data_IF_187209296824
#
_entry.id   IF_187209296824
#
_cell.length_a   1.000
_cell.length_b   1.000
_cell.length_c   1.000
_cell.angle_alpha   90.00
_cell.angle_beta   90.00
_cell.angle_gamma   90.00
#
_symmetry.space_group_name_H-M   'P 1'
#
loop_
_entity.id
_entity.type
_entity.pdbx_description
1 polymer ?
#
# COMPACT_ATOMS: atom_id res chain seq x y z
N UNK A 1 -24.85 -5.97 -2.79
CA UNK A 1 -24.12 -5.54 -3.80
C UNK A 1 -22.48 -5.63 -3.93
N UNK A 2 -22.51 -4.74 -3.11
CA UNK A 2 -20.90 -4.65 -2.92
C UNK A 2 -20.15 -5.97 -2.49
N UNK A 3 -20.10 -6.38 -1.96
CA UNK A 3 -19.58 -8.18 -1.91
C UNK A 3 -19.35 -8.73 -3.21
N UNK A 4 -19.91 -8.77 -4.12
CA UNK A 4 -20.30 -9.43 -5.16
C UNK A 4 -19.23 -8.93 -6.42
N UNK A 5 -19.22 -7.29 -6.18
CA UNK A 5 -17.87 -6.30 -6.63
C UNK A 5 -16.61 -6.45 -6.35
N UNK A 6 -16.66 -6.58 -5.00
CA UNK A 6 -15.08 -6.77 -4.42
C UNK A 6 -15.01 -8.20 -4.74
N UNK A 7 -15.34 -9.22 -5.12
CA UNK A 7 -14.56 -10.28 -4.90
C UNK A 7 -14.21 -10.19 -6.75
N UNK A 8 -14.91 -9.49 -7.25
CA UNK A 8 -14.58 -9.33 -8.95
C UNK A 8 -13.31 -8.30 -9.26
N UNK A 9 -13.38 -7.15 -8.37
CA UNK A 9 -12.09 -6.69 -8.44
C UNK A 9 -10.54 -7.53 -7.74
N UNK A 10 -10.99 -8.20 -6.97
CA UNK A 10 -9.93 -8.77 -6.35
C UNK A 10 -9.32 -10.17 -6.95
N UNK A 11 -10.70 -10.76 -8.10
CA UNK A 11 -10.10 -11.49 -8.95
C UNK A 11 -9.49 -11.26 -10.56
N UNK A 12 -9.90 -9.45 -10.62
CA UNK A 12 -9.22 -9.17 -11.55
C UNK A 12 -8.21 -8.77 -11.26
N UNK A 13 -7.73 -7.95 -10.07
CA UNK A 13 -5.84 -7.92 -9.63
C UNK A 13 -5.49 -8.94 -9.81
N UNK A 14 -5.98 -10.58 -8.93
CA UNK A 14 -5.28 -11.04 -9.16
C UNK A 14 -4.55 -11.95 -10.81
N UNK A 15 -5.69 -11.79 -11.59
CA UNK A 15 -5.53 -12.49 -12.88
C UNK A 15 -4.23 -10.82 -14.01
N UNK A 16 -4.48 -9.36 -13.19
CA UNK A 16 -3.71 -8.59 -13.72
C UNK A 16 -2.25 -8.85 -13.82
N UNK A 17 -1.79 -9.11 -12.31
CA UNK A 17 -0.91 -9.54 -11.83
C UNK A 17 0.20 -10.59 -12.38
N UNK A 18 -0.53 -11.87 -12.59
CA UNK A 18 -0.47 -13.19 -13.41
C UNK A 18 -0.31 -13.03 -14.73
N UNK A 19 -1.11 -12.10 -15.30
CA UNK A 19 -0.68 -11.68 -17.07
C UNK A 19 0.43 -11.01 -16.82
N UNK A 20 0.46 -9.88 -16.32
CA UNK A 20 1.90 -9.23 -16.27
C UNK A 20 2.94 -9.90 -16.42
N UNK A 21 3.20 -10.67 -15.40
CA UNK A 21 4.28 -11.50 -15.09
C UNK A 21 4.36 -12.39 -16.51
N UNK A 22 3.53 -13.21 -16.92
CA UNK A 22 3.45 -13.96 -17.98
C UNK A 22 4.08 -13.03 -19.61
N UNK A 23 3.18 -12.02 -19.47
CA UNK A 23 3.87 -11.29 -20.92
C UNK A 23 5.08 -10.89 -20.52
N UNK A 24 6.02 -10.56 -19.70
CA UNK A 24 7.04 -10.21 -19.16
C UNK A 24 7.70 -11.18 -19.20
N UNK A 25 7.46 -12.50 -19.71
CA UNK A 25 8.24 -13.90 -19.77
C UNK A 25 8.16 -13.94 -21.13
N UNK A 26 7.07 -13.53 -22.10
CA UNK A 26 6.77 -13.52 -23.34
C UNK A 26 7.75 -12.32 -23.93
N UNK A 27 8.05 -11.71 -23.67
CA UNK A 27 8.96 -10.53 -24.06
C UNK A 27 10.09 -10.48 -23.87
N UNK A 28 10.87 -11.52 -22.50
CA UNK A 28 12.17 -11.86 -22.37
C UNK A 28 12.43 -12.77 -23.47
N UNK A 29 11.92 -13.67 -23.55
CA UNK A 29 11.65 -15.04 -24.69
C UNK A 29 11.83 -14.06 -26.08
N UNK A 30 10.72 -13.66 -26.42
CA UNK A 30 10.79 -13.01 -27.87
C UNK A 30 12.51 -12.24 -28.24
N UNK A 31 12.85 -11.67 -27.07
CA UNK A 31 14.37 -10.96 -27.37
C UNK A 31 14.87 -11.97 -27.78
N UNK A 32 15.61 -12.96 -26.60
CA UNK A 32 16.15 -13.99 -27.03
C UNK A 32 16.13 -14.95 -28.65
N UNK A 33 14.93 -14.84 -28.72
CA UNK A 33 14.56 -15.55 -30.36
C UNK A 33 15.09 -14.26 -31.43
N UNK A 34 14.58 -13.34 -31.43
CA UNK A 34 15.23 -12.22 -31.89
C UNK A 34 16.93 -12.06 -32.19
N UNK A 35 17.53 -12.14 -31.24
CA UNK A 35 19.62 -12.28 -30.48
C UNK A 35 19.72 -13.32 -31.47
N UNK A 36 18.69 -14.48 -31.62
CA UNK A 36 19.62 -15.96 -31.82
C UNK A 36 19.54 -15.89 -33.44
N UNK A 37 18.78 -15.29 -34.09
CA UNK A 37 18.90 -15.24 -35.76
C UNK A 37 20.04 -14.38 -36.44
N UNK A 38 21.01 -13.54 -35.65
CA UNK A 38 22.20 -13.25 -36.30
C UNK A 38 23.40 -14.43 -36.06
N UNK A 39 22.82 -15.55 -35.24
CA UNK A 39 24.52 -16.23 -35.10
C UNK A 39 23.96 -17.66 -35.76
N UNK A 40 22.97 -18.08 -36.56
CA UNK A 40 22.75 -19.38 -37.13
C UNK A 40 23.06 -19.86 -38.66
N UNK A 41 23.59 -20.84 -38.73
CA UNK A 41 23.93 -21.55 -40.32
C UNK A 41 22.92 -21.39 -40.96
N UNK A 42 21.61 -22.09 -40.43
CA UNK A 42 20.00 -22.78 -40.39
C UNK A 42 19.59 -21.58 -40.03
N UNK A 43 17.81 -20.84 -40.48
CA UNK A 43 17.16 -20.02 -40.19
C UNK A 43 15.82 -20.94 -39.65
N UNK A 44 15.84 -22.66 -40.29
CA UNK A 44 14.69 -23.24 -40.19
C UNK A 44 15.18 -24.13 -38.60
N UNK A 45 16.40 -24.15 -38.09
CA UNK A 45 16.90 -24.74 -37.17
C UNK A 45 15.74 -23.72 -36.11
N UNK A 46 15.47 -22.44 -35.89
CA UNK A 46 15.13 -21.66 -34.79
C UNK A 46 13.93 -21.50 -35.05
N UNK A 47 13.07 -22.35 -35.89
CA UNK A 47 11.08 -22.51 -36.15
C UNK A 47 10.62 -23.17 -34.91
N UNK A 48 10.96 -23.87 -34.40
CA UNK A 48 10.92 -24.79 -32.98
C UNK A 48 10.56 -24.06 -32.38
N UNK A 49 11.53 -23.11 -31.66
CA UNK A 49 11.72 -22.44 -30.67
C UNK A 49 10.60 -20.90 -30.64
N UNK A 50 10.49 -20.66 -31.71
CA UNK A 50 9.34 -19.71 -32.19
C UNK A 50 8.10 -20.13 -32.04
N UNK A 51 8.01 -21.09 -32.51
CA UNK A 51 6.82 -21.82 -32.18
C UNK A 51 6.18 -22.37 -30.78
N UNK A 52 7.08 -22.79 -29.99
CA UNK A 52 6.92 -22.46 -28.55
C UNK A 52 6.32 -21.35 -27.91
N UNK A 53 7.36 -19.89 -28.34
CA UNK A 53 6.66 -19.07 -28.07
C UNK A 53 5.04 -18.66 -28.12
N UNK A 54 4.78 -19.14 -29.70
CA UNK A 54 3.51 -18.75 -30.01
C UNK A 54 2.82 -19.83 -29.87
N UNK A 55 2.52 -20.69 -29.22
CA UNK A 55 2.28 -21.41 -28.15
C UNK A 55 1.59 -21.21 -27.10
N UNK A 56 2.50 -20.30 -26.01
CA UNK A 56 2.51 -19.69 -25.11
C UNK A 56 2.00 -18.55 -25.07
N UNK A 57 2.33 -18.12 -26.28
CA UNK A 57 1.59 -16.29 -26.30
C UNK A 57 -0.16 -16.52 -27.09
N UNK A 58 -0.52 -17.89 -27.14
CA UNK A 58 -1.96 -18.42 -27.65
C UNK A 58 -2.38 -18.89 -26.30
N UNK A 59 -1.86 -19.30 -25.25
CA UNK A 59 -2.08 -19.67 -23.98
C UNK A 59 -2.78 -19.37 -23.62
N UNK A 60 -1.85 -17.61 -23.05
CA UNK A 60 -2.04 -16.69 -22.36
C UNK A 60 -3.44 -15.65 -22.67
N UNK A 61 -3.45 -15.38 -24.15
CA UNK A 61 -4.66 -14.32 -24.86
C UNK A 61 -5.58 -15.89 -24.32
N UNK A 62 -5.86 -16.91 -24.73
CA UNK A 62 -6.86 -18.21 -23.96
C UNK A 62 -7.50 -17.88 -22.80
N UNK A 63 -6.35 -17.28 -22.16
CA UNK A 63 -6.56 -16.83 -20.57
C UNK A 63 -7.11 -15.45 -20.24
N UNK A 64 -6.75 -14.44 -21.08
CA UNK A 64 -7.05 -13.28 -21.26
C UNK A 64 -8.87 -13.10 -21.49
N UNK A 65 -8.97 -14.07 -22.54
CA UNK A 65 -10.46 -13.66 -23.64
C UNK A 65 -11.20 -14.64 -22.76
N UNK A 66 -11.23 -15.78 -21.93
CA UNK A 66 -12.53 -16.15 -21.21
C UNK A 66 -12.26 -15.30 -19.68
N UNK A 67 -11.79 -14.76 -19.22
CA UNK A 67 -11.41 -13.70 -18.27
C UNK A 67 -12.49 -12.72 -17.68
N UNK A 68 -12.07 -11.50 -18.67
CA UNK A 68 -13.13 -10.46 -18.44
C UNK A 68 -12.61 -9.42 -19.91
N UNK A 69 -14.22 -8.73 -19.64
CA UNK A 69 -14.18 -8.19 -20.76
C UNK A 69 -13.60 -6.71 -20.79
N UNK A 70 -12.98 -6.01 -19.69
CA UNK A 70 -11.61 -5.26 -19.32
C UNK A 70 -10.42 -5.26 -20.22
N UNK A 71 -9.74 -6.39 -20.11
CA UNK A 71 -8.64 -6.90 -20.83
C UNK A 71 -8.78 -7.11 -22.28
N UNK A 72 -10.13 -6.75 -22.87
CA UNK A 72 -10.27 -6.62 -24.68
C UNK A 72 -9.01 -6.13 -25.16
N UNK A 73 -8.36 -5.00 -24.27
CA UNK A 73 -7.27 -4.15 -25.28
C UNK A 73 -6.48 -4.97 -25.60
N UNK A 74 -5.76 -5.46 -24.71
CA UNK A 74 -4.38 -6.90 -23.95
C UNK A 74 -5.12 -8.11 -24.93
N UNK A 75 -6.07 -8.58 -24.99
CA UNK A 75 -6.41 -9.59 -25.75
C UNK A 75 -5.82 -9.50 -27.09
N UNK A 76 -6.51 -8.01 -27.91
CA UNK A 76 -6.17 -7.76 -29.17
C UNK A 76 -4.27 -7.58 -29.65
N UNK A 77 -3.64 -7.11 -28.49
CA UNK A 77 -2.25 -6.81 -28.53
C UNK A 77 -1.57 -8.14 -28.45
N UNK A 78 -2.09 -8.99 -27.50
CA UNK A 78 -1.68 -10.30 -27.95
C UNK A 78 -1.93 -11.13 -29.07
N UNK A 79 -3.07 -11.28 -29.41
CA UNK A 79 -4.02 -11.85 -30.79
C UNK A 79 -2.59 -11.68 -32.09
N UNK A 80 -2.29 -9.80 -31.85
CA UNK A 80 -1.53 -9.62 -33.24
C UNK A 80 -0.40 -10.28 -33.16
N UNK A 81 0.37 -9.73 -32.00
CA UNK A 81 1.87 -10.58 -31.42
C UNK A 81 1.55 -11.60 -31.77
N UNK A 82 0.84 -12.77 -31.78
CA UNK A 82 0.42 -13.94 -31.64
C UNK A 82 0.21 -14.27 -33.22
N UNK A 83 -0.33 -13.42 -34.38
CA UNK A 83 0.00 -13.72 -35.55
C UNK A 83 1.30 -13.29 -36.19
N UNK A 84 2.16 -12.28 -35.44
CA UNK A 84 2.99 -11.74 -35.87
C UNK A 84 3.99 -12.63 -36.08
N UNK A 85 3.87 -13.38 -35.23
CA UNK A 85 4.74 -14.60 -34.34
C UNK A 85 4.49 -16.07 -35.42
N UNK A 86 3.62 -16.27 -35.64
CA UNK A 86 2.73 -17.27 -36.69
C UNK A 86 3.32 -16.95 -38.55
N UNK A 87 4.05 -15.94 -38.85
CA UNK A 87 4.40 -15.17 -39.92
C UNK A 87 5.74 -15.24 -39.46
N UNK A 88 6.73 -14.80 -38.43
CA UNK A 88 7.91 -14.89 -38.29
C UNK A 88 8.46 -16.66 -38.28
N UNK A 89 7.30 -17.16 -38.08
CA UNK A 89 8.11 -18.87 -38.19
C UNK A 89 8.00 -19.20 -39.75
N UNK A 90 7.02 -19.05 -40.70
CA UNK A 90 6.67 -19.31 -42.20
C UNK A 90 7.90 -18.64 -42.73
N UNK A 91 8.79 -17.47 -42.06
CA UNK A 91 9.67 -16.67 -42.60
C UNK A 91 11.04 -17.64 -42.57
N UNK A 92 10.93 -17.98 -41.02
CA UNK A 92 12.01 -18.78 -40.54
C UNK A 92 12.74 -20.32 -41.48
N UNK A 93 12.01 -20.86 -41.82
CA UNK A 93 11.40 -22.26 -42.73
C UNK A 93 11.75 -21.98 -43.93
N UNK A 94 11.62 -20.95 -44.36
CA UNK A 94 11.80 -20.47 -45.64
C UNK A 94 12.88 -19.75 -46.28
N UNK A 95 13.92 -19.96 -44.75
CA UNK A 95 14.90 -19.36 -44.91
C UNK A 95 15.26 -17.25 -44.90
N UNK A 96 13.97 -16.64 -45.01
CA UNK A 96 13.75 -15.35 -45.35
C UNK A 96 14.10 -14.68 -43.95
N UNK A 97 15.57 -14.08 -43.66
CA UNK A 97 15.89 -13.99 -42.52
C UNK A 97 15.25 -12.29 -41.81
N UNK A 98 15.50 -11.58 -43.15
CA UNK A 98 14.79 -9.84 -43.36
C UNK A 98 13.47 -9.86 -42.77
N UNK A 99 12.68 -10.95 -43.26
CA UNK A 99 11.43 -10.95 -43.06
C UNK A 99 11.00 -11.38 -41.84
N UNK A 100 12.26 -12.48 -41.23
CA UNK A 100 11.96 -13.16 -39.76
C UNK A 100 11.91 -12.01 -38.66
N UNK A 101 12.93 -11.27 -38.65
CA UNK A 101 13.50 -10.11 -38.07
C UNK A 101 12.27 -9.05 -38.13
N UNK A 102 12.20 -8.64 -38.78
CA UNK A 102 10.48 -7.63 -39.29
C UNK A 102 9.66 -8.15 -38.57
N UNK A 103 8.96 -9.29 -38.51
CA UNK A 103 8.01 -9.97 -38.05
C UNK A 103 8.37 -10.36 -36.46
N UNK A 104 9.26 -10.90 -36.35
CA UNK A 104 9.42 -10.96 -34.36
C UNK A 104 9.94 -9.49 -34.00
N UNK A 105 10.48 -8.66 -34.74
CA UNK A 105 10.19 -6.99 -33.82
C UNK A 105 8.96 -6.59 -33.64
N UNK A 106 8.23 -6.61 -34.31
CA UNK A 106 6.43 -6.15 -34.73
C UNK A 106 6.14 -7.65 -33.44
N UNK A 107 6.09 -8.95 -33.55
CA UNK A 107 5.47 -9.11 -32.26
C UNK A 107 6.53 -8.43 -31.02
N UNK A 108 7.45 -8.43 -30.84
CA UNK A 108 7.92 -7.32 -29.50
C UNK A 108 7.44 -6.97 -29.44
N UNK A 109 7.49 -5.55 -29.95
CA UNK A 109 6.49 -4.00 -29.82
C UNK A 109 4.88 -4.74 -29.57
N UNK A 110 4.08 -5.55 -30.21
CA UNK A 110 2.59 -5.57 -29.62
C UNK A 110 3.21 -6.44 -28.01
N UNK A 111 4.12 -7.44 -27.89
CA UNK A 111 3.94 -8.02 -26.57
C UNK A 111 4.06 -6.54 -25.35
N UNK A 112 5.52 -5.92 -25.82
CA UNK A 112 5.87 -4.37 -25.08
C UNK A 112 4.46 -3.60 -24.55
N UNK A 113 4.11 -3.31 -25.66
CA UNK A 113 2.76 -2.26 -25.91
C UNK A 113 1.29 -3.50 -24.89
N UNK A 114 1.42 -4.56 -25.20
CA UNK A 114 0.35 -5.45 -24.47
C UNK A 114 0.73 -5.74 -22.42
N UNK A 115 2.02 -5.05 -22.31
CA UNK A 115 2.62 -5.45 -20.83
C UNK A 115 2.24 -4.65 -20.64
N UNK A 116 2.62 -2.77 -21.03
CA UNK A 116 2.01 -2.22 -20.50
C UNK A 116 0.48 -1.68 -20.61
N UNK A 117 -0.29 -1.83 -21.37
CA UNK A 117 -1.89 -1.56 -20.75
C UNK A 117 -2.03 -2.47 -19.87
N UNK A 118 -1.82 -3.67 -19.45
CA UNK A 118 -1.63 -4.58 -18.35
C UNK A 118 -1.35 -3.82 -17.25
N UNK A 119 -0.06 -3.63 -17.05
CA UNK A 119 0.23 -2.89 -15.79
C UNK A 119 -0.55 -1.44 -15.83
N UNK A 120 -0.63 -0.71 -16.81
CA UNK A 120 -1.61 0.32 -16.52
C UNK A 120 -3.06 0.16 -15.42
N UNK A 121 -3.58 -1.28 -16.43
CA UNK A 121 -5.03 -1.82 -16.04
C UNK A 121 -4.62 -2.49 -14.32
N UNK A 122 -3.52 -2.59 -14.16
CA UNK A 122 -3.44 -3.21 -12.90
C UNK A 122 -3.31 -2.07 -11.59
N UNK A 123 -2.45 -1.39 -11.91
CA UNK A 123 -1.89 -0.07 -11.36
C UNK A 123 -3.47 0.79 -11.00
N UNK A 124 -4.34 0.77 -12.00
CA UNK A 124 -5.45 1.51 -11.54
C UNK A 124 -6.74 0.69 -10.62
N UNK A 125 -6.30 -0.88 -10.87
CA UNK A 125 -7.38 -1.47 -10.37
C UNK A 125 -6.81 -1.26 -8.74
N UNK A 126 -5.65 -1.49 -8.50
CA UNK A 126 -4.94 -1.00 -7.09
C UNK A 126 -4.98 0.32 -6.70
N UNK A 127 -5.13 1.26 -6.73
CA UNK A 127 -5.14 3.09 -6.91
C UNK A 127 -6.93 2.83 -6.39
N UNK A 128 -8.02 2.20 -7.34
CA UNK A 128 -8.99 1.93 -7.09
C UNK A 128 -9.76 1.33 -5.32
N UNK A 129 -8.96 0.04 -5.31
CA UNK A 129 -8.79 -0.79 -4.18
C UNK A 129 -8.30 -0.06 -3.03
N UNK A 130 -7.31 0.85 -3.46
CA UNK A 130 -6.68 1.29 -2.15
C UNK A 130 -7.48 2.32 -1.50
N UNK A 131 -8.31 3.26 -2.26
CA UNK A 131 -9.21 4.15 -2.06
C UNK A 131 -10.32 3.95 -1.40
N UNK A 132 -11.07 2.86 -2.19
CA UNK A 132 -11.97 2.27 -1.40
C UNK A 132 -11.74 1.34 0.18
N UNK A 133 -10.69 0.89 0.66
CA UNK A 133 -10.03 0.70 1.81
C UNK A 133 -10.07 2.23 2.75
N UNK A 134 -9.43 2.86 2.21
CA UNK A 134 -9.04 4.32 2.66
C UNK A 134 -10.56 4.84 3.05
N UNK A 135 -11.49 4.80 2.18
CA UNK A 135 -13.14 5.55 2.46
C UNK A 135 -13.58 4.37 3.75
N UNK A 136 -13.83 2.69 3.69
CA UNK A 136 -13.68 2.15 4.61
C UNK A 136 -13.58 2.43 6.41
N UNK A 137 -11.68 2.39 6.11
CA UNK A 137 -11.46 3.17 7.32
C UNK A 137 -12.09 4.55 7.79
N UNK A 138 -11.73 5.43 6.98
CA UNK A 138 -12.41 6.34 7.43
C UNK A 138 -14.14 6.77 7.73
N UNK A 139 -14.68 6.08 7.30
CA UNK A 139 -16.04 5.92 7.69
C UNK A 139 -15.84 4.99 9.10
N UNK A 140 -15.63 3.93 9.31
CA UNK A 140 -15.24 3.61 10.34
C UNK A 140 -14.71 4.67 11.75
N UNK A 141 -13.66 5.39 11.58
CA UNK A 141 -13.30 6.59 12.09
C UNK A 141 -13.81 7.26 12.61
N UNK A 142 -14.87 7.87 11.67
CA UNK A 142 -15.93 8.84 11.94
C UNK A 142 -16.98 7.82 12.60
N UNK A 143 -18.27 6.81 12.18
CA UNK A 143 -18.70 6.29 13.20
C UNK A 143 -18.01 6.62 14.81
N UNK A 144 -17.06 5.98 14.68
CA UNK A 144 -16.16 6.17 16.55
C UNK A 144 -15.87 7.09 16.88
N UNK A 145 -15.61 8.23 15.95
CA UNK A 145 -15.73 9.43 16.79
C UNK A 145 -16.89 10.13 17.31
N UNK A 146 -17.83 9.93 16.63
CA UNK A 146 -19.45 10.41 16.85
C UNK A 146 -19.42 9.68 17.69
N UNK A 147 -19.44 8.05 18.34
CA UNK A 147 -19.60 7.25 19.43
C UNK A 147 -18.87 8.06 20.55
N UNK A 148 -17.22 7.97 20.21
CA UNK A 148 -16.70 8.48 21.46
C UNK A 148 -17.53 10.30 22.15
N UNK A 149 -17.53 10.72 21.03
CA UNK A 149 -18.07 12.13 21.49
C UNK A 149 -18.94 11.78 22.44
N UNK A 150 -20.60 11.09 21.89
CA UNK A 150 -21.14 10.94 22.69
C UNK A 150 -21.31 10.69 23.77
N UNK A 151 -20.27 9.49 23.93
CA UNK A 151 -20.01 8.50 25.61
C UNK A 151 -18.96 9.57 26.07
N UNK A 152 -18.17 10.57 25.56
CA UNK A 152 -17.38 12.08 26.46
C UNK A 152 -18.68 12.46 26.73
N UNK A 153 -20.02 13.27 26.14
CA UNK A 153 -20.51 14.19 26.74
C UNK A 153 -21.60 13.20 27.75
N UNK A 154 -21.90 11.69 27.40
CA UNK A 154 -22.90 11.16 28.39
C UNK A 154 -22.27 11.34 30.19
N UNK A 155 -20.54 10.93 29.95
CA UNK A 155 -19.27 10.39 31.19
C UNK A 155 -19.28 11.86 32.06
N UNK A 156 -19.25 13.05 30.90
CA UNK A 156 -19.08 14.38 31.68
C UNK A 156 -20.31 14.81 32.57
N UNK A 157 -21.47 14.32 32.49
CA UNK A 157 -22.85 14.58 32.91
C UNK A 157 -22.71 13.95 34.57
N UNK A 158 -21.57 13.11 34.96
CA UNK A 158 -21.17 12.45 36.46
C UNK A 158 -20.14 13.10 37.23
N UNK A 159 -19.42 14.01 35.77
CA UNK A 159 -18.18 14.58 36.82
C UNK A 159 -18.07 15.29 38.03
N UNK A 160 -17.55 15.28 39.09
CA UNK A 160 -17.25 15.58 39.93
C UNK A 160 -18.73 15.53 41.32
N UNK A 161 -19.03 14.22 40.57
CA UNK A 161 -20.27 14.41 41.62
C UNK A 161 -20.35 12.90 42.55
N UNK A 162 -21.02 12.90 43.98
CA UNK A 162 -21.09 11.64 44.77
C UNK A 162 -22.63 11.07 43.45
N UNK A 163 -21.79 9.67 43.55
CA UNK A 163 -22.75 9.41 42.70
C UNK A 163 -24.03 8.32 43.18
N UNK A 164 -25.83 7.91 43.19
CA UNK A 164 -26.33 7.39 43.96
C UNK A 164 -25.78 5.44 43.44
N UNK A 165 -26.50 4.49 43.69
CA UNK A 165 -26.45 3.66 43.14
C UNK A 165 -27.26 3.09 41.65
N UNK A 166 -28.04 4.33 41.68
CA UNK A 166 -28.85 3.64 39.95
C UNK A 166 -27.60 5.08 39.04
N UNK A 167 -26.96 5.94 39.26
CA UNK A 167 -25.87 6.27 38.89
C UNK A 167 -24.63 5.94 38.41
N UNK A 168 -24.51 5.21 39.76
CA UNK A 168 -22.98 4.18 39.85
C UNK A 168 -23.53 2.62 38.42
N UNK A 169 -24.50 2.78 38.21
CA UNK A 169 -25.12 1.28 37.68
C UNK A 169 -25.06 2.13 36.12
N UNK A 170 -26.06 3.05 35.71
CA UNK A 170 -25.42 4.27 34.43
C UNK A 170 -24.16 4.42 34.14
N UNK A 171 -22.62 4.74 35.24
CA UNK A 171 -21.87 5.00 34.48
C UNK A 171 -20.88 3.76 33.99
N UNK A 172 -21.45 2.90 35.24
CA UNK A 172 -21.30 1.57 34.77
C UNK A 172 -21.20 0.81 32.78
N UNK A 173 -22.96 1.12 33.00
CA UNK A 173 -23.27 0.81 31.29
C UNK A 173 -22.56 1.96 30.77
N UNK A 174 -21.84 3.12 30.23
CA UNK A 174 -20.77 3.81 29.59
C UNK A 174 -19.79 3.45 29.98
N UNK A 175 -19.56 2.56 30.54
CA UNK A 175 -18.19 1.67 30.74
C UNK A 175 -18.33 0.56 29.95
N UNK A 176 -19.34 0.18 29.68
CA UNK A 176 -19.39 -0.95 28.81
C UNK A 176 -19.87 -0.75 26.99
N UNK A 177 -20.16 0.10 26.70
CA UNK A 177 -20.13 0.82 25.48
C UNK A 177 -19.32 1.37 25.14
N UNK A 178 -18.12 1.93 26.40
CA UNK A 178 -16.36 2.61 25.33
C UNK A 178 -15.79 0.40 25.31
N UNK A 179 -16.19 -0.11 26.10
CA UNK A 179 -15.22 -1.62 25.84
C UNK A 179 -15.78 -1.91 24.77
N UNK A 180 -17.04 -1.81 24.17
CA UNK A 180 -17.79 -1.46 22.59
C UNK A 180 -17.00 -1.31 21.57
N UNK A 181 -16.68 -0.02 21.83
CA UNK A 181 -15.90 0.71 20.58
C UNK A 181 -14.60 0.57 20.70
N UNK A 182 -14.30 0.57 22.14
CA UNK A 182 -12.19 -0.58 22.29
C UNK A 182 -12.27 -1.35 21.44
N UNK A 183 -13.06 -2.99 21.41
CA UNK A 183 -12.74 -3.94 20.83
C UNK A 183 -13.32 -3.67 19.18
N UNK A 184 -13.97 -2.88 18.86
CA UNK A 184 -14.49 -2.71 17.49
C UNK A 184 -13.38 -1.69 16.57
N UNK A 185 -12.71 -1.05 18.00
CA UNK A 185 -11.34 -0.49 16.61
C UNK A 185 -10.21 -0.96 16.81
N UNK A 186 -10.15 -2.37 17.80
CA UNK A 186 -9.05 -3.29 17.92
C UNK A 186 -9.04 -4.23 16.67
N UNK A 187 -10.51 -4.78 16.89
CA UNK A 187 -10.85 -5.67 14.99
C UNK A 187 -10.36 -5.07 13.88
N UNK A 188 -10.93 -3.48 13.70
CA UNK A 188 -10.38 -2.46 12.85
C UNK A 188 -9.06 -3.07 12.45
N UNK A 189 -7.94 -2.81 13.08
CA UNK A 189 -6.22 -2.94 12.89
C UNK A 189 -6.36 -4.31 12.32
N UNK A 190 -7.08 -5.59 13.46
CA UNK A 190 -6.10 -7.07 12.85
C UNK A 190 -7.11 -7.21 11.35
N UNK A 191 -8.13 -6.14 11.03
CA UNK A 191 -8.75 -6.87 9.49
C UNK A 191 -7.90 -5.96 8.25
N UNK A 192 -7.17 -5.53 8.78
CA UNK A 192 -6.62 -4.38 7.73
C UNK A 192 -5.04 -4.00 7.77
N UNK A 193 -4.71 -5.66 6.59
CA UNK A 193 -3.20 -5.81 6.73
C UNK A 193 -2.38 -4.34 6.29
N UNK A 194 -3.05 -3.71 5.54
CA UNK A 194 -1.86 -2.56 4.93
C UNK A 194 -1.96 -1.25 6.56
N UNK A 195 -2.22 -1.77 7.77
CA UNK A 195 -2.43 -0.59 8.50
C UNK A 195 -0.91 -1.22 9.55
N UNK A 196 -0.63 -2.93 9.46
CA UNK A 196 0.46 -3.37 9.50
C UNK A 196 1.88 -2.23 9.62
N UNK A 197 2.08 -1.78 8.20
CA UNK A 197 3.29 -1.04 7.66
C UNK A 197 3.29 0.49 7.61
N UNK A 198 2.26 0.43 8.76
CA UNK A 198 1.40 2.12 8.65
C UNK A 198 2.20 2.63 10.18
N UNK A 199 3.05 2.44 10.80
CA UNK A 199 3.88 2.66 12.42
C UNK A 199 3.25 3.69 12.71
N UNK A 200 2.63 4.79 12.60
CA UNK A 200 2.31 5.87 12.97
C UNK A 200 1.04 5.52 13.09
N UNK A 201 -0.24 5.24 12.61
CA UNK A 201 -1.15 4.73 12.60
C UNK A 201 -1.54 3.66 13.59
N UNK A 202 -0.57 2.49 13.73
CA UNK A 202 -0.93 1.50 14.80
C UNK A 202 -0.38 2.28 16.15
N UNK A 203 0.74 3.26 16.27
CA UNK A 203 0.50 3.98 17.28
C UNK A 203 -0.21 4.59 18.18
N UNK A 204 -1.41 5.53 17.58
CA UNK A 204 -2.44 6.07 17.23
C UNK A 204 -3.34 5.55 18.09
N UNK A 205 -3.30 3.62 17.43
CA UNK A 205 -4.36 2.63 18.07
C UNK A 205 -4.16 2.07 19.25
N UNK A 206 -2.28 2.28 19.36
CA UNK A 206 -2.26 1.58 20.86
C UNK A 206 -2.27 2.37 21.96
N UNK A 207 -2.38 3.96 21.85
CA UNK A 207 -2.67 4.76 22.37
C UNK A 207 -4.08 5.08 22.56
N UNK A 208 -5.44 5.22 21.75
CA UNK A 208 -6.51 5.00 22.01
C UNK A 208 -6.94 3.58 22.92
N UNK A 209 -6.51 2.49 22.27
CA UNK A 209 -6.84 1.38 23.20
C UNK A 209 -6.13 1.09 24.46
N UNK A 210 -5.46 1.72 25.29
CA UNK A 210 -4.63 2.06 26.14
C UNK A 210 -5.60 3.18 27.11
N UNK A 211 -5.60 4.33 26.07
CA UNK A 211 -6.76 5.73 27.18
C UNK A 211 -7.99 4.71 27.27
N UNK A 212 -8.43 4.09 26.34
CA UNK A 212 -10.34 3.19 26.14
C UNK A 212 -10.16 2.77 27.54
N UNK A 213 -9.24 1.42 27.71
CA UNK A 213 -8.95 0.13 28.92
C UNK A 213 -9.32 1.12 29.97
N UNK A 214 -8.31 2.45 30.47
CA UNK A 214 -8.28 2.82 31.84
C UNK A 214 -10.06 2.72 32.29
N UNK A 215 -10.15 4.04 30.83
CA UNK A 215 -11.45 4.75 30.97
C UNK A 215 -12.57 3.76 31.33
N UNK A 216 -12.71 2.43 30.62
CA UNK A 216 -13.31 0.79 31.17
C UNK A 216 -12.99 0.95 32.44
N UNK A 217 -12.14 0.36 32.65
CA UNK A 217 -11.56 0.01 34.17
C UNK A 217 -12.03 1.05 35.05
N UNK A 218 -12.31 2.56 34.62
CA UNK A 218 -12.48 3.39 35.98
C UNK A 218 -13.71 3.62 36.11
N UNK A 219 -15.34 3.00 34.60
CA UNK A 219 -16.40 3.26 34.78
C UNK A 219 -16.76 2.33 35.26
N UNK A 220 -16.21 1.10 35.08
CA UNK A 220 -17.06 0.00 36.10
C UNK A 220 -16.87 -0.06 37.62
N UNK A 221 -15.59 0.67 37.93
CA UNK A 221 -15.52 0.78 39.11
C UNK A 221 -16.83 2.03 39.92
N UNK A 222 -17.15 2.72 38.82
CA UNK A 222 -18.97 3.77 39.26
C UNK A 222 -17.69 5.11 39.36
N UNK A 223 -16.15 5.52 39.10
CA UNK A 223 -15.56 6.22 39.34
C UNK A 223 -15.82 7.53 37.90
N UNK A 224 -15.88 8.71 37.88
CA UNK A 224 -15.77 9.29 36.95
C UNK A 224 -14.84 11.16 37.98
N UNK A 225 -13.95 11.17 37.05
CA UNK A 225 -13.07 12.13 37.49
C UNK A 225 -12.43 12.92 36.10
N UNK A 226 -11.85 13.45 36.45
CA UNK A 226 -10.81 14.78 35.27
C UNK A 226 -9.58 14.07 34.44
N UNK A 227 -9.94 12.69 34.98
CA UNK A 227 -8.19 11.84 34.03
C UNK A 227 -8.77 11.15 33.29
N UNK A 228 -10.40 10.48 33.48
CA UNK A 228 -11.33 10.00 32.45
C UNK A 228 -11.56 10.85 31.51
N UNK A 229 -12.48 11.67 31.78
CA UNK A 229 -13.02 13.00 30.99
C UNK A 229 -11.57 13.06 29.59
N UNK A 230 -10.46 13.67 30.24
CA UNK A 230 -9.20 14.30 29.18
C UNK A 230 -8.93 12.92 28.99
N UNK A 231 -8.57 11.62 29.04
CA UNK A 231 -8.36 10.95 28.00
C UNK A 231 -9.81 10.15 27.60
N UNK A 232 -11.12 10.49 27.16
CA UNK A 232 -11.67 10.81 26.18
C UNK A 232 -11.73 11.74 25.69
N UNK A 233 -11.06 12.98 25.76
CA UNK A 233 -11.06 13.95 25.12
C UNK A 233 -9.83 13.85 23.78
N UNK A 234 -8.70 12.93 24.76
CA UNK A 234 -7.31 12.49 23.83
C UNK A 234 -7.97 11.76 22.72
N UNK A 235 -8.83 9.95 23.05
CA UNK A 235 -9.45 9.56 22.12
C UNK A 235 -10.14 10.35 20.52
N UNK A 236 -10.86 11.53 20.85
CA UNK A 236 -11.56 11.97 20.17
C UNK A 236 -10.20 12.80 19.23
N UNK A 237 -9.01 13.37 19.96
CA UNK A 237 -8.09 13.98 19.22
C UNK A 237 -8.14 13.21 18.07
N UNK A 238 -7.23 11.96 18.70
CA UNK A 238 -6.50 10.88 17.91
C UNK A 238 -7.41 10.40 16.51
N UNK A 239 -8.72 10.06 17.22
CA UNK A 239 -10.03 9.51 16.10
C UNK A 239 -9.75 10.72 15.04
N UNK A 240 -9.86 11.99 14.93
CA UNK A 240 -9.70 13.46 14.25
C UNK A 240 -8.40 12.98 13.19
N UNK A 241 -7.43 13.15 14.35
CA UNK A 241 -6.07 13.12 13.43
C UNK A 241 -6.03 11.92 12.59
N UNK A 242 -6.44 10.95 12.60
CA UNK A 242 -6.82 9.79 11.92
C UNK A 242 -7.58 9.90 10.89
N UNK A 243 -8.80 10.33 10.69
CA UNK A 243 -9.77 10.98 9.75
C UNK A 243 -8.85 12.17 8.76
N UNK A 244 -8.19 12.81 9.26
CA UNK A 244 -7.76 13.95 8.58
C UNK A 244 -6.33 13.14 7.95
N UNK A 245 -5.63 12.69 8.13
CA UNK A 245 -4.44 11.66 7.79
C UNK A 245 -4.60 10.90 6.55
N UNK A 246 -6.07 10.36 6.62
CA UNK A 246 -6.67 9.71 5.37
C UNK A 246 -6.89 10.61 4.10
N UNK A 247 -8.13 12.09 4.68
CA UNK A 247 -8.05 13.09 3.81
C UNK A 247 -7.36 13.74 3.24
N UNK A 248 -6.35 13.13 3.82
CA UNK A 248 -4.58 14.15 3.23
C UNK A 248 -4.17 12.93 2.06
N UNK A 249 -4.15 11.44 2.29
CA UNK A 249 -3.64 10.56 1.50
C UNK A 249 -4.39 10.53 0.09
N UNK A 250 -5.96 10.74 0.56
CA UNK A 250 -7.15 11.06 -0.95
C UNK A 250 -6.12 12.35 -1.50
N UNK A 251 -5.90 13.44 -1.14
CA UNK A 251 -5.58 14.79 -1.75
C UNK A 251 -4.69 14.20 -2.53
N UNK A 252 -3.31 13.71 -2.03
CA UNK A 252 -2.28 13.20 -2.75
C UNK A 252 -2.06 12.44 -3.84
N UNK A 253 -3.41 11.31 -3.88
CA UNK A 253 -3.38 10.58 -4.81
C UNK A 253 -3.87 11.08 -6.07
N UNK A 254 -5.04 12.23 -5.43
CA UNK A 254 -5.91 12.84 -6.34
C UNK A 254 -4.68 14.00 -7.58
N UNK A 255 -3.65 14.11 -6.73
CA UNK A 255 -2.95 15.07 -7.51
C UNK A 255 -1.64 14.49 -8.35
N UNK A 256 -1.40 13.38 -7.66
CA UNK A 256 -0.51 12.41 -8.48
C UNK A 256 -1.08 12.04 -9.66
N UNK A 257 -2.44 11.82 -9.67
CA UNK A 257 -3.45 11.04 -11.04
C UNK A 257 -3.50 12.32 -11.72
N UNK A 258 -3.61 13.57 -11.57
CA UNK A 258 -3.87 14.45 -12.28
C UNK A 258 -2.50 15.04 -12.91
N UNK A 259 -1.33 14.57 -12.51
CA UNK A 259 -0.38 14.84 -13.05
C UNK A 259 0.21 13.70 -14.14
N UNK A 260 -0.28 12.58 -13.61
CA UNK A 260 -0.31 11.34 -14.45
C UNK A 260 -0.88 11.79 -15.93
N UNK A 261 -2.37 11.98 -15.78
CA UNK A 261 -3.20 12.28 -16.91
C UNK A 261 -2.97 13.72 -17.87
N UNK A 262 -1.96 14.65 -17.29
CA UNK A 262 -1.85 15.62 -17.96
C UNK A 262 -0.40 15.48 -18.74
N UNK A 263 0.44 14.43 -18.72
CA UNK A 263 1.94 13.89 -19.23
C UNK A 263 0.76 13.06 -20.01
N UNK A 264 0.08 12.00 -20.25
CA UNK A 264 -0.61 10.74 -21.02
C UNK A 264 -1.57 11.96 -21.97
N UNK A 265 -1.76 12.78 -22.38
CA UNK A 265 -2.16 14.01 -22.98
C UNK A 265 -1.25 14.49 -24.20
N UNK A 266 -0.21 13.93 -24.67
CA UNK A 266 0.17 14.86 -25.39
C UNK A 266 1.27 14.10 -26.19
N UNK A 267 1.18 13.44 -26.93
CA UNK A 267 1.68 13.08 -28.28
C UNK A 267 1.76 11.42 -28.70
N UNK A 268 0.89 11.02 -29.93
CA UNK A 268 1.52 10.36 -30.64
C UNK A 268 2.40 10.26 -31.08
N UNK A 269 3.97 9.81 -30.74
CA UNK A 269 5.57 10.03 -31.48
C UNK A 269 5.96 8.43 -30.75
N UNK A 270 6.52 8.22 -31.65
CA UNK A 270 7.59 6.78 -31.30
C UNK A 270 8.91 7.44 -31.36
N UNK A 271 9.45 7.12 -29.84
CA UNK A 271 10.44 7.61 -29.11
C UNK A 271 10.45 6.30 -27.97
N UNK A 272 11.72 5.59 -28.25
CA UNK A 272 12.36 4.50 -27.13
C UNK A 272 12.36 5.87 -26.27
N UNK A 273 11.63 6.02 -25.01
CA UNK A 273 11.99 7.09 -23.41
C UNK A 273 11.95 6.33 -22.71
N UNK A 274 12.47 5.38 -22.16
CA UNK A 274 12.87 4.78 -21.25
C UNK A 274 12.64 6.12 -19.66
N UNK A 275 11.60 5.99 -19.38
CA UNK A 275 10.94 6.91 -18.11
C UNK A 275 10.02 6.49 -17.29
N UNK A 276 10.38 6.31 -15.96
CA UNK A 276 9.53 5.92 -15.50
C UNK A 276 9.55 4.28 -14.54
N UNK A 277 10.73 4.17 -14.73
CA UNK A 277 10.99 2.84 -13.40
C UNK A 277 11.13 3.22 -11.92
N UNK A 278 9.81 2.74 -11.68
CA UNK A 278 9.42 3.28 -10.17
C UNK A 278 8.54 2.39 -9.95
N UNK A 279 8.53 1.11 -9.92
CA UNK A 279 7.33 0.30 -9.53
C UNK A 279 7.16 0.91 -7.39
N UNK A 280 7.10 2.09 -7.51
CA UNK A 280 6.66 2.59 -5.91
C UNK A 280 5.33 1.86 -5.97
N UNK A 281 5.20 0.70 -5.25
CA UNK A 281 3.83 0.09 -4.25
C UNK A 281 3.54 1.55 -3.81
N UNK A 282 2.52 2.35 -4.15
CA UNK A 282 1.74 3.10 -3.68
C UNK A 282 1.10 2.84 -2.56
N UNK A 283 1.78 3.69 -1.02
CA UNK A 283 1.37 2.43 0.27
C UNK A 283 -0.23 3.07 0.20
N UNK A 284 -1.09 2.47 1.20
CA UNK A 284 -2.08 2.50 1.71
C UNK A 284 -2.30 4.37 2.09
N UNK A 285 -1.32 4.44 3.10
CA UNK A 285 -0.94 5.74 3.91
C UNK A 285 0.53 6.47 3.34
N UNK A 286 0.22 7.15 2.24
CA UNK A 286 1.00 8.40 1.95
C UNK A 286 2.11 8.77 2.93
N UNK A 287 3.22 8.61 3.08
CA UNK A 287 4.35 9.10 4.21
C UNK A 287 4.07 10.64 4.73
N UNK A 288 3.06 11.45 4.31
CA UNK A 288 3.03 12.54 3.92
C UNK A 288 2.24 12.38 4.97
N UNK A 289 0.83 11.75 5.31
CA UNK A 289 -0.08 11.13 6.19
C UNK A 289 0.62 11.38 7.33
N UNK A 290 1.11 9.72 7.00
CA UNK A 290 1.98 9.48 8.82
C UNK A 290 2.76 10.76 9.24
N UNK A 291 3.03 11.73 8.72
CA UNK A 291 3.85 13.05 9.40
C UNK A 291 2.97 13.70 9.63
N UNK A 292 1.78 13.98 9.00
CA UNK A 292 0.86 14.75 9.60
C UNK A 292 0.01 14.08 11.32
N UNK A 293 0.13 12.88 11.07
CA UNK A 293 -0.44 12.15 12.15
C UNK A 293 0.76 12.68 13.25
N UNK A 294 1.78 12.39 12.78
CA UNK A 294 2.82 12.23 13.88
C UNK A 294 2.93 13.79 14.44
N UNK A 295 2.89 14.66 13.59
CA UNK A 295 3.14 15.98 14.52
C UNK A 295 1.88 16.52 15.32
N UNK A 296 0.54 15.77 14.62
CA UNK A 296 -0.76 15.58 15.67
C UNK A 296 -0.93 15.27 16.94
N UNK A 297 -0.26 14.17 16.99
CA UNK A 297 0.31 13.10 18.00
C UNK A 297 1.48 13.61 19.13
N UNK A 298 2.67 14.70 18.41
CA UNK A 298 3.05 15.56 19.18
C UNK A 298 2.78 16.57 20.17
N UNK A 299 1.81 17.00 18.92
CA UNK A 299 0.73 18.36 19.63
C UNK A 299 -0.21 17.76 20.99
N UNK A 300 -0.64 16.52 21.08
CA UNK A 300 -0.86 15.80 21.96
C UNK A 300 -0.26 15.08 22.59
N UNK A 301 0.99 14.91 23.00
CA UNK A 301 2.16 14.80 23.78
C UNK A 301 2.38 15.79 24.64
N UNK A 302 2.43 17.34 24.53
CA UNK A 302 2.99 18.39 24.63
C UNK A 302 1.93 19.19 25.34
N UNK A 303 0.40 19.01 25.09
CA UNK A 303 -0.77 19.02 25.74
C UNK A 303 -0.86 17.80 27.44
N UNK A 304 -0.40 17.09 26.94
CA UNK A 304 -0.61 16.03 27.98
C UNK A 304 0.24 16.38 29.51
N UNK A 305 1.49 17.11 28.58
CA UNK A 305 2.71 17.22 29.20
C UNK A 305 2.74 18.81 30.01
N UNK A 306 1.78 19.69 29.72
CA UNK A 306 1.55 20.66 30.12
C UNK A 306 0.73 20.63 31.14
N UNK A 307 -0.38 20.23 30.80
CA UNK A 307 -1.29 19.52 32.10
C UNK A 307 -0.82 18.98 33.08
N UNK A 308 0.09 17.57 33.39
CA UNK A 308 0.93 17.33 34.79
C UNK A 308 1.08 18.28 35.55
N UNK A 309 1.60 19.15 34.44
CA UNK A 309 2.87 20.28 34.83
C UNK A 309 1.66 21.08 35.76
N UNK A 310 0.33 21.59 35.26
CA UNK A 310 -0.57 22.80 36.09
C UNK A 310 -1.22 21.84 37.07
N UNK A 311 -1.08 20.45 37.26
CA UNK A 311 -1.40 19.90 38.54
C UNK A 311 -0.63 19.51 39.81
N UNK A 312 0.71 20.01 39.09
CA UNK A 312 1.75 20.75 40.35
C UNK A 312 2.40 18.71 40.68
N UNK A 313 1.91 17.89 40.67
CA UNK A 313 2.64 17.16 41.29
C UNK A 313 1.95 15.50 40.22
N UNK A 314 2.54 15.27 39.25
CA UNK A 314 2.06 14.78 38.41
C UNK A 314 2.55 12.80 38.49
N UNK A 315 1.86 11.76 38.98
CA UNK A 315 1.93 10.65 39.40
C UNK A 315 3.15 10.16 38.90
N UNK A 316 4.14 8.96 39.17
CA UNK A 316 5.28 8.66 38.88
C UNK A 316 4.37 7.41 37.55
N UNK A 317 3.11 6.98 37.58
CA UNK A 317 2.53 6.69 36.22
C UNK A 317 2.43 7.44 34.97
N UNK A 318 1.64 8.46 35.32
CA UNK A 318 1.43 9.57 34.44
C UNK A 318 3.01 10.30 33.46
N UNK A 319 4.57 10.18 34.24
CA UNK A 319 4.99 10.44 33.83
C UNK A 319 6.29 9.37 32.97
N UNK A 320 5.48 8.45 33.30
CA UNK A 320 5.83 7.20 32.69
C UNK A 320 5.33 7.20 30.84
N UNK A 321 3.74 7.50 31.44
CA UNK A 321 3.21 7.39 30.06
C UNK A 321 3.27 8.75 29.06
N UNK A 322 3.82 9.33 29.46
CA UNK A 322 4.56 11.07 28.87
C UNK A 322 5.54 10.50 28.11
N UNK A 323 6.51 9.70 28.95
CA UNK A 323 8.06 9.91 28.10
C UNK A 323 7.75 8.72 27.66
N UNK A 324 7.26 7.39 27.40
CA UNK A 324 7.08 6.38 26.65
C UNK A 324 6.68 7.55 25.54
N UNK A 325 5.13 8.03 25.18
CA UNK A 325 4.91 8.65 24.40
C UNK A 325 5.95 9.37 23.71
N UNK A 326 6.80 10.06 24.17
CA UNK A 326 7.91 10.78 23.37
C UNK A 326 9.00 10.12 22.72
N UNK A 327 9.31 9.00 23.43
CA UNK A 327 10.31 7.85 23.31
C UNK A 327 9.84 7.41 21.55
N UNK A 328 8.36 6.60 22.03
CA UNK A 328 7.50 6.30 20.75
C UNK A 328 7.97 7.18 19.69
N UNK A 329 7.42 8.37 19.59
CA UNK A 329 7.17 9.43 18.26
C UNK A 329 8.66 9.88 18.24
N UNK A 330 9.62 9.93 19.00
CA UNK A 330 11.02 9.99 18.47
C UNK A 330 11.64 9.33 18.03
N UNK A 331 11.10 7.93 17.69
CA UNK A 331 11.68 6.65 17.45
C UNK A 331 10.81 6.48 15.83
N UNK A 332 9.54 6.70 15.93
CA UNK A 332 9.20 6.91 14.33
C UNK A 332 9.19 7.92 13.73
N UNK A 333 9.74 8.94 14.16
CA UNK A 333 9.97 10.12 13.64
C UNK A 333 11.07 9.69 12.28
N UNK A 334 12.44 8.90 13.60
CA UNK A 334 13.46 8.55 12.28
C UNK A 334 13.31 7.22 11.97
N UNK A 335 12.13 6.21 11.91
CA UNK A 335 12.19 5.49 10.62
C UNK A 335 11.50 6.48 9.81
N UNK A 336 10.43 6.97 9.77
CA UNK A 336 9.56 7.85 8.72
C UNK A 336 10.90 8.89 7.68
N UNK A 337 11.73 9.50 9.06
CA UNK A 337 13.02 10.15 7.83
C UNK A 337 13.98 9.35 7.04
N UNK A 338 13.99 8.08 7.88
CA UNK A 338 14.82 6.80 6.82
C UNK A 338 13.86 6.61 6.16
N UNK A 339 12.88 6.62 5.99
CA UNK A 339 12.17 5.74 4.36
C UNK A 339 12.21 7.24 3.04
N UNK A 340 12.24 8.35 3.91
CA UNK A 340 12.13 9.62 3.08
C UNK A 340 13.37 9.82 2.60
N UNK A 341 14.77 9.32 3.17
CA UNK A 341 16.29 9.79 2.72
C UNK A 341 16.53 8.62 1.99
N UNK A 342 16.07 7.42 2.09
CA UNK A 342 16.51 6.25 1.36
C UNK A 342 15.74 6.21 -0.27
N UNK A 343 16.29 6.66 -1.03
CA UNK A 343 15.63 6.15 -2.43
C UNK A 343 15.95 4.51 -2.38
N UNK A 344 14.74 3.92 -2.19
CA UNK A 344 15.27 2.56 -2.54
C UNK A 344 15.93 2.06 -3.66
N UNK A 345 16.97 1.72 -3.01
CA UNK A 345 18.51 1.28 -4.14
C UNK A 345 17.46 -0.25 -4.93
N UNK A 346 17.44 -0.44 -5.81
CA UNK A 346 16.70 -1.68 -6.33
C UNK A 346 17.49 -2.84 -6.16
N UNK A 347 16.87 -3.71 -5.69
CA UNK A 347 17.36 -5.23 -4.38
C UNK A 347 18.78 -5.87 -4.86
N UNK A 348 19.70 -5.57 -4.86
CA UNK A 348 21.32 -6.39 -4.96
C UNK A 348 21.39 -7.24 -3.50
N UNK A 349 20.90 -8.30 -4.27
CA UNK A 349 21.35 -9.63 -2.94
C UNK A 349 22.86 -9.30 -2.24
N UNK A 350 22.91 -9.43 -0.75
CA UNK A 350 23.96 -9.27 0.06
C UNK A 350 25.01 -10.07 -0.63
N UNK A 351 25.78 -9.57 -1.27
CA UNK A 351 27.39 -9.82 -1.32
C UNK A 351 28.04 -10.20 -0.30
N UNK A 352 28.58 -11.35 -0.51
CA UNK A 352 28.91 -11.70 1.11
C UNK A 352 30.34 -11.45 1.63
N UNK A 353 30.67 -11.28 2.66
CA UNK A 353 31.67 -10.51 3.39
C UNK A 353 33.14 -10.61 2.76
N UNK A 354 34.20 -9.32 2.23
CA UNK A 354 34.94 -9.04 1.43
C UNK A 354 35.67 -10.13 2.02
N UNK A 355 36.48 -11.08 1.61
CA UNK A 355 37.63 -12.10 1.95
C UNK A 355 38.63 -11.19 2.25
N UNK A 356 39.92 -11.20 2.94
CA UNK A 356 41.34 -10.65 3.44
C UNK A 356 41.91 -10.58 2.45
N UNK A 357 42.22 -9.66 2.19
CA UNK A 357 43.37 -9.14 1.05
C UNK A 357 45.33 -10.17 0.89
N UNK A 358 44.71 -10.73 -0.40
CA UNK A 358 46.32 -11.37 -0.39
C UNK A 358 47.49 -10.77 -0.88
N UNK A 359 48.15 -10.78 0.26
CA UNK A 359 49.40 -10.25 0.03
C UNK A 359 50.23 -10.67 -0.76
N UNK A 360 50.53 -10.04 -2.03
CA UNK A 360 51.63 -10.74 -2.96
C UNK A 360 53.07 -10.18 -2.49
N UNK A 361 53.75 -11.34 -2.20
CA UNK A 361 54.96 -11.50 -2.05
C UNK A 361 55.65 -11.80 -3.02
N UNK A 362 56.48 -10.78 -3.65
CA UNK A 362 56.99 -10.98 -5.34
C UNK A 362 57.52 -9.65 -5.79
N UNK A 363 59.23 -9.83 -5.13
CA UNK A 363 59.91 -8.87 -5.61
C UNK A 363 61.09 -8.58 -4.33
N UNK A 364 61.79 -8.87 -4.45
CA UNK A 364 63.06 -9.01 -4.42
C UNK A 364 64.48 -7.62 -3.81
N UNK A 365 65.31 -8.11 -3.88
CA UNK A 365 66.41 -8.61 -4.20
C UNK A 365 66.87 -9.89 -3.83
#
# INVERSE_FOLDING_TARGET
LDNAERNRDEALRRILASLVDSIEALVTRQERELESIRGVETLASLSPGMESLYQNTAAVLDEVITGYRELQTVANLLENANGAQSRAIVALRGENGDRAIEEETQSLTLLRDARDEAREQQQQAERQEQQRQRDELRQAYREALEEQVTLRDEVATYRERELDRRERSQVRGLGERQETLRTRLEDLVDRTEALADAGVFLLAHRRVNAAANEIVLALRTGRVDDRIIRRQDSIVRILQSLIDALDEADRQQEQEDAFRDEQGGAGSGAGDGAGGEGEEENPLIAPVAQLKLLRAMQEEAAALTRWLNERGEPSPEDLHDVTELQRELANHAMEILMSIQQPELPGGAPDGPPGPPEFDAGGAP
#
